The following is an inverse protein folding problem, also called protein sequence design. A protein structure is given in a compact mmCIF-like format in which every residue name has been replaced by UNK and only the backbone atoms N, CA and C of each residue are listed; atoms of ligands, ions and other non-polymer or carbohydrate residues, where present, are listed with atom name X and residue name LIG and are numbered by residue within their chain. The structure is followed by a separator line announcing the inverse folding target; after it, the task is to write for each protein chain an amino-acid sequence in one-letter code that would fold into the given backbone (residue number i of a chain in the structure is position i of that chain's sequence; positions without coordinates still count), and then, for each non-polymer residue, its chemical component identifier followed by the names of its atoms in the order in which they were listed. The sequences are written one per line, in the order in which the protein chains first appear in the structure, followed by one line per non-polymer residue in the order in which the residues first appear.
data_IF_249913916840
#
_entry.id   IF_249913916840
#
_cell.length_a   1.000
_cell.length_b   1.000
_cell.length_c   1.000
_cell.angle_alpha   90.00
_cell.angle_beta   90.00
_cell.angle_gamma   90.00
#
_symmetry.space_group_name_H-M   'P 1'
#
loop_
_entity.id
_entity.type
_entity.pdbx_description
1 polymer ?
#
# COMPACT_ATOMS: atom_id res chain seq x y z
N UNK A 1 14.06 -32.47 9.05
CA UNK A 1 15.14 -31.82 8.65
C UNK A 1 14.62 -31.38 7.50
N UNK A 2 14.97 -30.28 6.36
CA UNK A 2 15.10 -30.37 5.03
C UNK A 2 15.86 -30.46 4.31
N UNK A 3 16.92 -31.27 3.73
CA UNK A 3 18.10 -31.09 2.69
C UNK A 3 18.70 -29.82 2.30
N UNK A 4 19.32 -29.17 2.84
CA UNK A 4 19.97 -28.47 1.94
C UNK A 4 20.88 -28.52 0.70
N UNK A 5 20.57 -28.31 -0.86
CA UNK A 5 20.58 -28.64 -2.01
C UNK A 5 22.40 -28.23 -2.26
N UNK A 6 23.13 -29.28 -2.44
CA UNK A 6 24.65 -29.04 -3.20
C UNK A 6 25.00 -28.16 -3.76
N UNK A 7 25.81 -27.15 -3.61
CA UNK A 7 26.51 -25.73 -4.49
C UNK A 7 26.77 -26.50 -6.07
N UNK A 8 26.54 -25.77 -6.73
CA UNK A 8 26.25 -26.00 -8.11
C UNK A 8 25.40 -26.75 -9.16
N UNK A 9 23.98 -27.63 -8.45
CA UNK A 9 22.47 -27.93 -8.85
C UNK A 9 21.84 -26.30 -8.60
N UNK A 10 20.81 -26.46 -10.17
CA UNK A 10 19.87 -26.08 -10.31
C UNK A 10 18.71 -25.64 -8.94
N UNK A 11 18.99 -26.70 -8.19
CA UNK A 11 18.64 -26.84 -6.89
C UNK A 11 19.01 -25.64 -5.95
N UNK A 12 20.24 -25.52 -6.26
CA UNK A 12 21.00 -24.46 -5.08
C UNK A 12 20.35 -23.08 -5.71
N UNK A 13 21.25 -22.85 -6.77
CA UNK A 13 20.50 -21.61 -7.04
C UNK A 13 19.15 -21.63 -7.20
N UNK A 14 18.43 -21.95 -7.08
CA UNK A 14 16.97 -21.30 -6.68
C UNK A 14 16.76 -21.22 -5.73
N UNK A 15 17.72 -22.07 -4.43
CA UNK A 15 17.33 -22.12 -3.23
C UNK A 15 18.17 -20.78 -2.83
N UNK A 16 19.44 -20.33 -3.10
CA UNK A 16 20.34 -19.45 -2.31
C UNK A 16 19.21 -18.07 -3.35
N UNK A 17 18.72 -18.22 -4.63
CA UNK A 17 17.78 -16.94 -4.91
C UNK A 17 16.42 -17.15 -3.87
N UNK A 18 16.00 -17.96 -3.18
CA UNK A 18 14.74 -17.71 -1.98
C UNK A 18 15.46 -17.17 -0.87
N UNK A 19 16.43 -17.51 -0.77
CA UNK A 19 17.16 -17.27 0.53
C UNK A 19 17.37 -15.35 0.64
N UNK A 20 18.14 -15.23 -0.36
CA UNK A 20 18.59 -13.83 -1.00
C UNK A 20 17.19 -13.22 -0.50
N UNK A 21 16.42 -13.71 -1.21
CA UNK A 21 14.75 -12.60 -1.44
C UNK A 21 14.37 -12.62 -0.64
N UNK A 22 14.42 -13.43 0.71
CA UNK A 22 13.61 -13.69 1.86
C UNK A 22 14.66 -12.79 2.88
N UNK A 23 15.93 -12.29 3.20
CA UNK A 23 16.29 -11.57 3.48
C UNK A 23 16.32 -10.19 2.96
N UNK A 24 16.86 -10.25 1.97
CA UNK A 24 16.12 -9.09 1.10
C UNK A 24 14.90 -8.50 1.84
N UNK A 25 13.64 -9.27 1.57
CA UNK A 25 12.41 -8.73 2.13
C UNK A 25 12.51 -8.34 3.58
N UNK A 26 13.10 -9.30 4.78
CA UNK A 26 13.21 -8.60 5.50
C UNK A 26 13.59 -7.35 6.21
N UNK A 27 14.75 -7.04 5.18
CA UNK A 27 15.68 -5.74 5.05
C UNK A 27 14.36 -4.68 4.58
N UNK A 28 13.84 -4.58 3.74
CA UNK A 28 12.68 -3.83 2.95
C UNK A 28 11.74 -3.52 4.15
N UNK A 29 11.42 -4.46 5.09
CA UNK A 29 10.53 -4.27 6.45
C UNK A 29 10.81 -3.26 7.27
N UNK A 30 11.95 -3.85 7.21
CA UNK A 30 12.93 -2.93 8.27
C UNK A 30 12.90 -1.13 8.15
N UNK A 31 13.56 -1.34 6.80
CA UNK A 31 13.69 -0.15 5.77
C UNK A 31 12.37 0.48 6.14
N UNK A 32 10.96 -0.05 5.74
CA UNK A 32 9.83 0.41 5.21
C UNK A 32 8.97 1.31 6.66
N UNK A 33 9.61 0.37 7.50
CA UNK A 33 8.78 0.91 9.24
C UNK A 33 9.86 1.95 9.87
N UNK A 34 11.19 1.99 9.55
CA UNK A 34 12.63 3.35 9.38
C UNK A 34 11.82 4.29 8.73
N UNK A 35 11.23 4.30 8.07
CA UNK A 35 10.92 5.39 7.03
C UNK A 35 9.42 6.28 7.21
N UNK A 36 9.17 5.32 7.93
CA UNK A 36 7.14 5.86 8.47
C UNK A 36 7.96 6.33 10.12
N UNK A 37 8.72 6.28 10.49
CA UNK A 37 8.76 6.67 12.00
C UNK A 37 9.94 7.97 11.91
N UNK A 38 10.51 8.11 10.84
CA UNK A 38 11.30 9.12 10.47
C UNK A 38 10.64 10.16 9.87
N UNK A 39 9.83 9.72 8.98
CA UNK A 39 8.77 10.68 8.47
C UNK A 39 8.05 11.40 9.26
N UNK A 40 7.54 10.59 10.09
CA UNK A 40 6.09 11.13 11.27
C UNK A 40 6.95 12.17 12.33
N UNK A 41 8.01 11.49 12.99
CA UNK A 41 9.05 12.09 13.87
C UNK A 41 9.59 13.45 12.96
N UNK A 42 9.98 13.80 11.82
CA UNK A 42 10.01 14.76 10.75
C UNK A 42 8.85 15.93 11.38
N UNK A 43 7.89 15.51 10.73
CA UNK A 43 6.64 16.90 11.23
C UNK A 43 6.45 16.67 12.53
N UNK A 44 6.44 15.95 13.63
CA UNK A 44 6.09 16.08 14.98
C UNK A 44 6.93 17.38 15.19
N UNK A 45 7.96 17.41 15.31
CA UNK A 45 8.99 18.42 15.57
C UNK A 45 9.33 19.44 14.70
N UNK A 46 8.35 19.79 13.91
CA UNK A 46 7.82 21.39 12.67
C UNK A 46 9.19 22.02 12.59
N UNK A 47 10.01 22.07 11.90
CA UNK A 47 10.89 22.56 11.84
C UNK A 47 12.24 21.99 11.54
N UNK A 48 12.62 20.54 11.24
CA UNK A 48 13.82 20.15 10.74
C UNK A 48 13.68 20.08 9.13
N UNK A 49 13.12 20.11 8.07
CA UNK A 49 12.51 20.04 7.00
C UNK A 49 12.94 18.43 7.35
N UNK A 50 12.77 17.95 5.35
CA UNK A 50 12.83 16.95 4.96
C UNK A 50 14.45 16.31 4.76
N UNK A 51 14.35 15.59 6.25
CA UNK A 51 15.93 14.92 5.98
C UNK A 51 15.61 13.38 4.91
N UNK A 52 16.97 13.07 4.45
CA UNK A 52 17.14 12.35 3.41
C UNK A 52 16.35 10.63 3.87
N UNK A 53 16.30 11.05 5.43
CA UNK A 53 15.60 9.63 5.80
C UNK A 53 14.28 9.58 5.38
N UNK A 54 13.58 10.54 5.35
CA UNK A 54 12.33 10.98 5.19
C UNK A 54 11.90 11.57 3.85
N UNK A 55 12.75 11.72 3.04
CA UNK A 55 12.40 11.69 1.57
C UNK A 55 12.08 10.88 0.85
N UNK A 56 11.10 10.29 0.71
CA UNK A 56 10.14 9.42 -0.11
C UNK A 56 9.08 9.46 -0.73
N UNK A 57 8.38 8.85 -1.47
CA UNK A 57 6.78 8.39 -1.53
C UNK A 57 6.43 6.81 -0.79
N UNK A 58 5.18 6.96 0.04
CA UNK A 58 4.75 6.16 -0.22
C UNK A 58 3.57 5.94 -0.92
N UNK A 59 3.94 3.81 -1.37
CA UNK A 59 3.01 3.79 -2.71
C UNK A 59 2.09 2.69 -2.17
N UNK A 60 0.55 2.63 -1.24
CA UNK A 60 -0.33 1.47 -1.49
C UNK A 60 -0.87 1.04 -2.57
N UNK A 61 -0.72 -0.66 -2.52
CA UNK A 61 -1.04 -1.27 -3.66
C UNK A 61 -1.76 -2.16 -2.94
N UNK A 62 -2.99 -2.47 -3.59
CA UNK A 62 -3.39 -3.48 -3.49
C UNK A 62 -4.29 -4.25 -4.81
N UNK A 63 -4.74 -5.82 -4.86
CA UNK A 63 -4.62 -6.20 -5.97
C UNK A 63 -6.34 -7.26 -6.40
N UNK A 64 -7.17 -6.87 -6.95
CA UNK A 64 -8.51 -7.27 -7.62
C UNK A 64 -8.05 -8.50 -7.91
N UNK A 65 -8.83 -9.90 -7.85
CA UNK A 65 -8.73 -10.87 -8.46
C UNK A 65 -7.95 -12.24 -7.58
N UNK A 66 -8.12 -13.20 -8.42
CA UNK A 66 -7.67 -14.71 -8.12
C UNK A 66 -7.14 -15.28 -9.31
N UNK A 67 -5.77 -15.36 -8.37
CA UNK A 67 -4.45 -15.81 -9.30
C UNK A 67 -5.05 -17.39 -9.23
N UNK A 68 -5.57 -18.06 -8.03
CA UNK A 68 -5.57 -19.21 -7.84
C UNK A 68 -6.69 -20.18 -8.65
N UNK A 69 -8.02 -19.64 -8.42
CA UNK A 69 -9.35 -19.71 -9.28
C UNK A 69 -9.11 -19.59 -10.54
N UNK A 70 -8.24 -19.39 -11.37
CA UNK A 70 -8.47 -19.24 -12.77
C UNK A 70 -8.87 -18.22 -13.23
N UNK A 71 -9.72 -17.16 -13.22
CA UNK A 71 -10.31 -15.92 -12.97
C UNK A 71 -9.14 -14.58 -13.28
N UNK A 72 -8.04 -14.82 -13.08
CA UNK A 72 -6.60 -13.83 -12.86
C UNK A 72 -6.95 -12.98 -12.24
N UNK A 73 -5.51 -11.67 -12.30
CA UNK A 73 -6.16 -10.39 -12.23
C UNK A 73 -7.08 -9.55 -12.76
N UNK A 74 -7.98 -9.14 -11.64
CA UNK A 74 -8.91 -8.36 -12.24
C UNK A 74 -8.32 -6.79 -12.67
N UNK A 75 -7.81 -5.74 -11.37
CA UNK A 75 -7.11 -4.79 -11.15
C UNK A 75 -6.42 -4.30 -10.00
N UNK A 76 -5.51 -3.83 -10.50
CA UNK A 76 -4.41 -3.13 -9.75
C UNK A 76 -5.03 -1.92 -9.35
N UNK A 77 -4.85 -1.72 -7.73
CA UNK A 77 -5.22 -0.40 -7.28
C UNK A 77 -3.67 0.39 -6.63
N UNK A 78 -3.27 1.85 -7.34
CA UNK A 78 -2.24 1.99 -6.54
C UNK A 78 -2.90 3.79 -5.68
N UNK A 79 -2.32 3.90 -4.61
CA UNK A 79 -2.22 5.23 -3.74
C UNK A 79 -0.97 5.41 -3.47
N UNK A 80 -0.57 6.85 -3.87
CA UNK A 80 0.51 7.59 -3.55
C UNK A 80 0.34 8.46 -2.80
N UNK A 81 1.55 8.76 -1.70
CA UNK A 81 1.45 9.95 -0.76
C UNK A 81 2.86 10.16 -1.22
N UNK A 82 3.64 11.46 -1.35
CA UNK A 82 4.60 12.08 -1.59
C UNK A 82 5.12 13.04 0.00
N UNK A 83 6.37 12.63 0.61
CA UNK A 83 6.19 13.10 1.91
C UNK A 83 6.89 14.24 1.87
N UNK A 84 7.08 15.09 0.83
CA UNK A 84 7.26 16.17 0.75
C UNK A 84 6.62 17.16 0.52
N UNK A 85 4.75 16.66 -0.25
CA UNK A 85 4.16 17.24 0.04
C UNK A 85 3.93 18.15 1.38
N UNK A 86 4.19 17.73 2.37
CA UNK A 86 3.73 18.34 3.78
C UNK A 86 4.86 18.97 4.13
N UNK A 87 5.73 19.38 3.75
CA UNK A 87 7.05 20.40 3.85
C UNK A 87 6.61 21.91 2.45
N UNK A 88 6.13 22.30 2.28
CA UNK A 88 5.63 23.19 1.14
C UNK A 88 5.55 24.31 1.90
N UNK A 89 6.31 25.29 1.35
CA UNK A 89 6.50 26.98 2.00
C UNK A 89 5.32 27.49 1.65
N UNK A 90 4.53 27.18 0.75
CA UNK A 90 3.54 28.08 -0.18
C UNK A 90 2.17 27.77 1.17
N UNK A 91 1.87 28.90 1.46
CA UNK A 91 0.34 29.08 2.32
C UNK A 91 -0.39 28.74 1.61
N UNK A 92 -0.77 27.24 0.89
CA UNK A 92 -2.33 27.20 0.42
C UNK A 92 -2.71 25.76 1.64
N UNK A 93 -3.70 25.90 1.82
CA UNK A 93 -4.66 24.92 2.82
C UNK A 93 -3.73 23.82 1.77
N UNK A 94 -3.15 22.40 2.16
CA UNK A 94 -3.07 21.20 2.09
C UNK A 94 -4.64 21.05 1.04
N UNK A 95 -4.13 20.69 -0.21
CA UNK A 95 -5.16 20.59 -0.73
C UNK A 95 -5.80 19.08 -0.60
N UNK A 96 -6.97 18.96 -1.41
CA UNK A 96 -7.76 17.78 -1.09
C UNK A 96 -7.17 16.82 -2.24
N UNK A 97 -6.08 16.29 -2.61
CA UNK A 97 -5.16 15.76 -3.19
C UNK A 97 -3.94 15.02 -2.75
N UNK A 98 -3.35 15.53 -2.17
CA UNK A 98 -2.35 14.88 -1.66
C UNK A 98 -1.93 13.24 -1.80
N UNK A 99 -2.89 12.41 -1.56
CA UNK A 99 -2.76 11.20 -2.02
C UNK A 99 -3.64 11.11 -3.46
N UNK A 100 -2.44 11.06 -4.60
CA UNK A 100 -3.09 10.21 -5.90
C UNK A 100 -3.28 8.97 -6.16
N UNK A 101 -4.45 9.18 -7.08
CA UNK A 101 -4.88 7.30 -6.65
C UNK A 101 -5.38 6.87 -7.84
N UNK A 102 -4.54 6.05 -8.50
CA UNK A 102 -5.10 5.18 -9.95
C UNK A 102 -5.43 3.72 -9.85
N UNK A 103 -6.32 2.88 -10.96
CA UNK A 103 -6.37 2.18 -11.00
C UNK A 103 -5.95 1.75 -12.18
N UNK A 104 -5.43 0.43 -12.47
CA UNK A 104 -5.45 -0.30 -13.75
C UNK A 104 -6.51 -1.41 -13.84
N UNK A 105 -7.12 -1.74 -14.68
CA UNK A 105 -7.89 -2.94 -14.90
C UNK A 105 -8.02 -3.42 -16.40
N UNK A 106 -8.51 -4.68 -15.95
CA UNK A 106 -8.56 -5.61 -17.51
C UNK A 106 -10.02 -5.48 -17.78
N UNK A 107 -11.05 -5.94 -16.83
CA UNK A 107 -12.66 -5.41 -16.57
C UNK A 107 -13.35 -5.46 -15.65
N UNK A 108 -14.58 -5.62 -15.60
CA UNK A 108 -14.95 -5.07 -14.49
C UNK A 108 -14.61 -4.88 -13.31
N UNK A 109 -13.88 -3.80 -13.15
CA UNK A 109 -13.59 -3.11 -11.79
C UNK A 109 -14.39 -2.19 -10.74
N UNK A 110 -14.15 -2.36 -9.64
CA UNK A 110 -15.25 -1.54 -9.09
C UNK A 110 -14.53 0.02 -9.28
N UNK A 111 -15.54 1.20 -9.20
CA UNK A 111 -15.20 2.50 -9.82
C UNK A 111 -14.12 2.75 -8.29
N UNK A 112 -13.15 3.41 -9.19
CA UNK A 112 -12.06 4.40 -8.35
C UNK A 112 -12.63 5.65 -8.12
N UNK A 113 -12.67 6.10 -6.55
CA UNK A 113 -13.44 7.00 -6.09
C UNK A 113 -12.85 8.03 -5.82
N UNK A 114 -11.47 7.91 -6.09
CA UNK A 114 -10.28 9.09 -5.59
C UNK A 114 -9.67 9.66 -7.13
N UNK A 115 -9.61 8.45 -8.32
CA UNK A 115 -9.46 8.68 -9.51
C UNK A 115 -9.77 8.24 -10.77
N UNK A 116 -8.98 8.12 -12.03
CA UNK A 116 -9.88 7.15 -13.09
C UNK A 116 -9.00 5.87 -12.77
N UNK A 117 -9.93 5.25 -13.27
CA UNK A 117 -9.71 3.21 -14.32
C UNK A 117 -9.07 3.63 -15.37
N UNK A 118 -8.00 3.16 -15.52
CA UNK A 118 -7.16 2.81 -16.97
C UNK A 118 -7.87 1.34 -17.15
N UNK A 119 -8.32 1.02 -18.06
CA UNK A 119 -8.73 -0.09 -18.75
C UNK A 119 -7.89 -0.24 -19.83
N UNK A 120 -7.18 -1.79 -19.48
CA UNK A 120 -6.00 -2.13 -20.43
C UNK A 120 -6.24 -3.71 -20.84
N UNK A 121 -5.63 -3.92 -22.48
CA UNK A 121 -5.42 -5.15 -22.66
C UNK A 121 -4.87 -6.23 -21.52
N UNK A 122 -5.11 -7.63 -21.07
CA UNK A 122 -4.13 -8.37 -20.13
C UNK A 122 -2.57 -8.18 -19.96
N UNK A 123 -2.15 -8.29 -21.34
CA UNK A 123 -0.79 -8.07 -21.80
C UNK A 123 0.10 -6.92 -21.48
N UNK A 124 -0.76 -6.03 -21.13
CA UNK A 124 -0.45 -4.46 -20.61
C UNK A 124 -0.86 -3.96 -19.12
N UNK A 125 -1.29 -5.16 -18.51
CA UNK A 125 -2.05 -4.89 -17.14
C UNK A 125 -0.07 -4.48 -16.22
N UNK A 126 0.49 -5.37 -16.44
CA UNK A 126 2.14 -5.22 -15.69
C UNK A 126 2.48 -4.00 -15.51
N UNK A 127 2.69 -3.68 -17.43
CA UNK A 127 3.61 -2.50 -17.84
C UNK A 127 2.58 -1.12 -17.63
N UNK A 128 1.31 -0.77 -17.37
CA UNK A 128 0.89 -0.34 -17.18
C UNK A 128 0.88 0.44 -15.55
N UNK A 129 0.55 -1.01 -15.23
CA UNK A 129 1.16 -0.88 -13.30
C UNK A 129 2.47 -0.51 -12.62
N UNK A 130 3.51 -0.54 -13.46
CA UNK A 130 4.78 -0.63 -13.37
C UNK A 130 4.57 0.65 -13.20
N UNK A 131 4.59 1.45 -14.31
CA UNK A 131 4.36 2.72 -14.75
C UNK A 131 3.89 3.65 -13.88
N UNK A 132 2.88 3.16 -13.09
CA UNK A 132 2.66 3.89 -11.54
C UNK A 132 3.37 4.10 -10.49
N UNK A 133 4.08 3.31 -10.71
CA UNK A 133 5.31 3.19 -9.52
C UNK A 133 6.57 3.85 -10.32
N UNK A 134 6.73 4.96 -11.15
CA UNK A 134 7.64 5.32 -11.96
C UNK A 134 7.66 7.23 -11.53
N UNK A 135 7.74 7.68 -10.54
CA UNK A 135 7.71 8.84 -9.49
C UNK A 135 8.75 9.70 -10.16
N UNK A 136 9.13 10.49 -10.91
CA UNK A 136 10.02 11.50 -11.09
C UNK A 136 10.26 12.19 -9.71
N UNK A 137 11.53 12.26 -9.44
CA UNK A 137 12.57 13.44 -9.00
C UNK A 137 12.58 14.65 -9.37
N UNK A 138 11.50 15.57 -8.89
CA UNK A 138 11.79 17.25 -8.99
C UNK A 138 10.54 17.29 -10.35
N UNK A 139 10.12 18.39 -10.59
CA UNK A 139 9.46 18.72 -12.01
C UNK A 139 9.21 18.15 -13.04
N UNK A 140 10.29 17.16 -13.27
CA UNK A 140 10.53 16.53 -14.14
C UNK A 140 9.35 15.82 -15.01
N UNK A 141 8.58 15.52 -16.10
CA UNK A 141 7.67 15.01 -16.65
C UNK A 141 7.96 13.21 -16.46
N UNK A 142 7.58 12.18 -16.23
CA UNK A 142 7.42 10.68 -16.08
C UNK A 142 7.69 10.17 -16.95
N UNK A 143 7.50 10.94 -18.12
CA UNK A 143 8.10 10.56 -19.54
C UNK A 143 9.65 10.79 -20.11
N UNK A 144 10.11 11.81 -19.19
CA UNK A 144 11.39 11.56 -19.36
C UNK A 144 12.19 10.76 -18.75
N UNK A 145 12.62 9.11 -19.36
CA UNK A 145 13.44 8.56 -18.99
C UNK A 145 14.69 8.44 -18.26
N UNK A 146 14.91 9.85 -18.19
CA UNK A 146 16.82 9.72 -17.83
C UNK A 146 16.33 10.55 -16.74
N UNK A 147 15.30 10.68 -16.52
CA UNK A 147 14.69 11.74 -14.92
C UNK A 147 15.50 10.77 -13.82
N UNK A 148 15.86 11.23 -12.43
CA UNK A 148 16.24 10.40 -11.15
C UNK A 148 14.74 10.03 -10.84
N UNK A 149 14.71 9.40 -10.08
CA UNK A 149 12.99 8.26 -9.70
C UNK A 149 13.07 8.70 -8.20
N UNK A 150 12.12 8.67 -7.80
CA UNK A 150 12.01 8.93 -6.06
C UNK A 150 12.16 7.21 -5.66
N UNK A 151 12.48 7.58 -4.34
CA UNK A 151 12.48 6.04 -3.35
C UNK A 151 11.14 6.17 -2.78
N UNK A 152 10.82 4.58 -2.97
CA UNK A 152 9.37 4.36 -2.77
C UNK A 152 9.12 3.14 -0.96
N UNK A 153 8.30 3.55 -0.45
CA UNK A 153 8.03 2.50 0.45
C UNK A 153 6.64 2.15 0.42
N UNK A 154 6.89 1.05 -0.85
CA UNK A 154 5.53 -0.24 -0.71
C UNK A 154 4.67 -0.57 0.50
N UNK A 155 3.42 0.22 0.94
CA UNK A 155 2.02 -0.14 1.53
C UNK A 155 1.26 -1.26 1.04
N UNK A 156 0.85 -1.67 1.92
CA UNK A 156 -0.49 -2.97 1.54
C UNK A 156 -0.69 -3.37 3.08
N UNK A 157 -2.20 -4.23 2.71
CA UNK A 157 -2.80 -4.75 3.66
C UNK A 157 -2.45 -6.31 3.71
N UNK A 158 -1.67 -7.31 4.08
CA UNK A 158 -1.50 -8.22 4.28
C UNK A 158 -0.46 -8.78 2.77
N UNK A 159 0.09 -7.62 2.60
CA UNK A 159 1.05 -6.92 0.78
C UNK A 159 2.54 -8.20 0.71
N UNK A 160 2.20 -9.05 1.50
CA UNK A 160 3.09 -10.63 0.99
C UNK A 160 2.16 -11.29 -0.31
N UNK A 161 1.01 -11.47 -0.34
CA UNK A 161 -0.07 -11.74 -1.44
C UNK A 161 0.08 -11.11 -2.44
N UNK A 162 0.38 -9.35 -2.26
CA UNK A 162 0.20 -8.95 -3.58
C UNK A 162 1.65 -9.04 -4.39
N UNK A 163 2.24 -8.85 -4.15
CA UNK A 163 3.71 -9.03 -4.23
C UNK A 163 4.06 -10.96 -4.43
N UNK A 164 3.69 -11.62 -4.26
CA UNK A 164 3.67 -12.54 -4.57
C UNK A 164 3.07 -12.90 -6.15
N UNK A 165 1.70 -12.27 -6.18
CA UNK A 165 0.84 -12.42 -7.42
C UNK A 165 1.88 -11.44 -8.75
N UNK A 166 2.33 -10.11 -8.10
CA UNK A 166 2.72 -9.28 -8.63
C UNK A 166 4.33 -10.16 -9.43
N UNK A 167 4.96 -11.22 -8.59
CA UNK A 167 6.43 -12.24 -9.27
C UNK A 167 5.87 -12.90 -9.91
N UNK A 168 4.68 -13.55 -10.00
CA UNK A 168 3.90 -14.78 -10.54
C UNK A 168 3.17 -14.13 -11.98
N UNK A 169 3.30 -12.88 -11.97
CA UNK A 169 2.80 -11.81 -13.41
C UNK A 169 3.98 -11.55 -14.12
N UNK A 170 5.09 -11.51 -13.21
CA UNK A 170 6.67 -11.34 -13.80
C UNK A 170 7.30 -9.96 -13.63
N UNK A 171 6.71 -9.23 -12.48
CA UNK A 171 7.50 -8.10 -11.72
C UNK A 171 7.60 -8.60 -10.37
N UNK A 172 9.06 -9.13 -10.11
CA UNK A 172 9.66 -8.82 -9.35
C UNK A 172 9.82 -7.32 -8.62
N UNK A 173 9.19 -7.15 -6.88
CA UNK A 173 9.36 -5.63 -6.90
C UNK A 173 10.32 -5.91 -6.27
N UNK A 174 11.31 -6.92 -5.43
CA UNK A 174 12.59 -6.97 -5.58
C UNK A 174 13.69 -6.47 -6.15
N UNK A 175 13.57 -6.36 -7.20
CA UNK A 175 14.41 -5.81 -8.83
C UNK A 175 14.19 -4.37 -9.03
N UNK A 176 13.25 -4.07 -8.43
CA UNK A 176 12.98 -2.20 -8.46
C UNK A 176 13.76 -1.25 -7.71
N UNK A 177 14.76 -0.71 -7.65
CA UNK A 177 15.31 -0.29 -7.47
C UNK A 177 15.33 0.89 -6.51
N UNK A 178 13.95 1.23 -6.87
CA UNK A 178 13.47 2.81 -6.61
C UNK A 178 12.66 1.95 -5.20
N UNK A 179 12.15 1.08 -5.01
CA UNK A 179 11.57 0.22 -3.57
C UNK A 179 12.58 0.06 -2.70
N UNK A 180 12.45 1.11 -1.47
CA UNK A 180 13.54 0.69 -0.38
C UNK A 180 13.00 0.54 1.09
N UNK A 181 11.68 0.46 0.73
CA UNK A 181 11.23 -0.06 2.21
C UNK A 181 9.46 -1.22 1.78
N UNK A 182 9.08 -2.22 2.44
CA UNK A 182 7.83 -2.25 2.51
C UNK A 182 6.97 -1.92 4.13
N UNK A 183 5.70 -1.61 4.07
CA UNK A 183 5.19 -2.17 5.05
C UNK A 183 4.00 -2.49 4.78
N UNK A 184 3.70 -3.53 6.23
CA UNK A 184 2.33 -4.31 5.92
C UNK A 184 1.73 -3.73 7.17
N UNK A 185 0.45 -3.15 6.70
CA UNK A 185 -0.05 -2.62 7.40
C UNK A 185 -1.06 -3.44 8.74
N UNK A 186 -1.04 -4.66 8.14
CA UNK A 186 -1.73 -5.99 8.98
C UNK A 186 -0.91 -6.45 10.18
N UNK A 187 0.46 -6.16 9.66
CA UNK A 187 1.05 -6.57 10.86
C UNK A 187 2.03 -5.50 11.62
N UNK A 188 1.66 -4.14 10.94
CA UNK A 188 1.93 -2.70 11.79
C UNK A 188 0.63 -2.54 12.96
N UNK A 189 -0.50 -2.83 12.42
CA UNK A 189 -1.74 -3.01 13.19
C UNK A 189 -1.37 -4.31 14.46
N UNK A 190 -0.94 -5.09 14.10
CA UNK A 190 -1.15 -5.82 14.70
C UNK A 190 -0.23 -5.43 16.30
N UNK A 191 0.71 -5.08 16.02
CA UNK A 191 1.78 -4.21 16.97
C UNK A 191 1.67 -3.69 17.59
N UNK A 192 0.88 -2.33 17.13
CA UNK A 192 0.52 -1.07 17.31
C UNK A 192 -0.93 -1.26 18.27
N UNK A 193 -1.89 -2.00 17.54
CA UNK A 193 -3.35 -2.30 18.47
C UNK A 193 -3.48 -3.67 18.85
N UNK A 194 -2.40 -4.32 18.90
CA UNK A 194 -2.41 -5.88 19.53
C UNK A 194 -3.33 -6.96 18.77
N UNK A 195 -3.75 -6.33 17.34
CA UNK A 195 -4.23 -7.48 16.57
C UNK A 195 -4.72 -7.33 15.22
N UNK A 196 -4.90 -8.32 14.79
CA UNK A 196 -4.82 -8.13 13.37
C UNK A 196 -6.23 -7.68 12.83
N UNK A 197 -6.54 -7.10 11.89
CA UNK A 197 -7.72 -6.53 11.41
C UNK A 197 -8.25 -6.63 9.66
N UNK A 198 -9.28 -6.39 9.24
CA UNK A 198 -9.07 -6.46 7.57
C UNK A 198 -8.87 -4.84 7.32
N UNK A 199 -9.05 -4.65 6.14
CA UNK A 199 -8.65 -2.92 5.96
C UNK A 199 -10.00 -1.91 6.37
N UNK A 200 -11.41 -2.56 6.04
CA UNK A 200 -12.91 -1.99 6.58
C UNK A 200 -12.75 -1.65 8.47
N UNK A 201 -12.46 -3.05 8.70
CA UNK A 201 -11.95 -2.80 10.65
C UNK A 201 -11.31 -1.89 10.77
N UNK A 202 -9.84 -1.65 10.20
CA UNK A 202 -8.49 -1.17 10.45
C UNK A 202 -8.92 0.56 10.36
N UNK A 203 -9.59 0.56 9.05
CA UNK A 203 -10.39 2.42 8.87
C UNK A 203 -11.13 2.83 9.81
N UNK A 204 -12.30 2.01 10.46
CA UNK A 204 -13.27 2.14 11.33
C UNK A 204 -12.26 2.53 12.52
N UNK A 205 -11.42 1.73 13.00
CA UNK A 205 -11.02 1.49 13.94
C UNK A 205 -10.03 2.77 14.30
N UNK A 206 -9.29 3.30 13.39
CA UNK A 206 -8.49 4.97 12.70
C UNK A 206 -9.73 6.12 12.89
N UNK A 207 -10.96 5.61 12.86
CA UNK A 207 -12.01 6.93 12.76
C UNK A 207 -11.56 7.19 11.30
N UNK A 208 -10.70 6.92 10.10
CA UNK A 208 -10.95 7.33 8.78
C UNK A 208 -12.66 7.63 8.16
N UNK A 209 -12.71 8.32 7.30
CA UNK A 209 -14.17 8.45 6.88
C UNK A 209 -13.81 7.57 5.55
N UNK A 210 -15.44 6.96 5.77
CA UNK A 210 -15.53 5.74 4.60
C UNK A 210 -16.79 5.60 4.24
N UNK A 211 -17.24 5.50 2.79
CA UNK A 211 -18.84 5.39 2.57
C UNK A 211 -18.97 3.63 2.12
N UNK A 212 -20.40 3.53 2.24
CA UNK A 212 -20.67 2.01 2.06
C UNK A 212 -20.94 1.38 0.57
N UNK A 213 -20.04 0.65 0.82
CA UNK A 213 -19.85 -0.39 -0.45
C UNK A 213 -18.54 0.50 -1.25
N UNK A 214 -17.67 1.34 -0.50
CA UNK A 214 -16.36 2.00 -1.14
C UNK A 214 -15.37 0.79 -1.01
N UNK A 215 -15.22 -0.56 -0.25
CA UNK A 215 -14.52 -1.25 -0.09
C UNK A 215 -14.52 -2.48 -1.33
N UNK A 216 -13.69 -3.37 -1.80
CA UNK A 216 -13.68 -4.40 -2.75
C UNK A 216 -13.42 -3.61 -3.88
N UNK A 217 -12.14 -2.68 -3.94
CA UNK A 217 -11.88 -2.18 -5.43
C UNK A 217 -10.88 -1.38 -4.96
N UNK A 218 -9.72 -2.29 -6.00
CA UNK A 218 -8.18 -2.08 -5.65
C UNK A 218 -7.64 -0.88 -5.61
N UNK A 219 -8.22 0.02 -6.50
CA UNK A 219 -7.32 1.85 -5.67
C UNK A 219 -8.25 1.98 -4.51
N UNK A 220 -9.35 1.74 -4.01
CA UNK A 220 -9.93 2.61 -3.10
C UNK A 220 -9.26 1.82 -1.69
N UNK A 221 -9.00 0.17 -2.03
CA UNK A 221 -8.61 -0.37 -0.70
C UNK A 221 -7.08 -0.06 -0.39
N UNK A 222 -6.47 0.36 -1.90
CA UNK A 222 -4.93 0.92 -1.28
C UNK A 222 -5.02 1.95 -0.71
N UNK A 223 -6.11 3.07 -1.07
CA UNK A 223 -5.96 4.36 -0.64
C UNK A 223 -6.30 4.48 1.06
N UNK A 224 -7.25 3.80 1.24
CA UNK A 224 -7.49 3.45 2.28
C UNK A 224 -6.17 2.90 3.50
N UNK A 225 -5.68 1.67 2.83
CA UNK A 225 -4.91 1.27 3.27
C UNK A 225 -3.41 2.30 3.94
N UNK A 226 -3.10 2.82 2.72
CA UNK A 226 -2.23 4.00 2.83
C UNK A 226 -2.26 4.96 4.17
N UNK A 227 -3.67 5.80 4.42
CA UNK A 227 -4.76 6.22 5.38
C UNK A 227 -4.30 5.73 7.01
N UNK A 228 -4.62 4.74 6.44
CA UNK A 228 -4.45 3.42 8.15
C UNK A 228 -2.89 3.39 8.28
N UNK A 229 -2.22 3.44 7.53
CA UNK A 229 -0.31 3.20 7.54
C UNK A 229 -0.17 5.10 8.29
N UNK A 230 -0.35 5.60 7.48
CA UNK A 230 0.02 6.65 8.17
C UNK A 230 -0.45 6.88 9.51
N UNK A 231 -2.01 6.73 9.64
CA UNK A 231 -2.27 6.99 10.67
C UNK A 231 -2.02 6.37 11.64
N UNK A 232 -1.57 4.94 11.94
CA UNK A 232 -0.54 3.32 12.56
C UNK A 232 0.91 4.47 12.72
N UNK A 233 1.10 5.06 12.02
CA UNK A 233 2.99 5.46 12.10
C UNK A 233 2.56 6.63 13.25
N UNK A 234 1.39 7.84 13.52
CA UNK A 234 1.40 8.82 14.37
C UNK A 234 0.96 8.10 15.35
N UNK A 235 0.06 6.97 15.80
CA UNK A 235 -0.14 6.12 16.81
C UNK A 235 0.91 5.87 17.14
N UNK A 236 1.87 5.09 17.00
CA UNK A 236 2.95 4.30 17.58
C UNK A 236 3.67 5.68 17.70
N UNK A 237 3.95 6.58 16.87
CA UNK A 237 5.10 7.93 17.47
C UNK A 237 4.28 8.03 18.75
N UNK A 238 3.48 8.52 19.12
CA UNK A 238 2.50 8.89 20.22
C UNK A 238 2.86 7.57 21.38
N UNK A 239 2.88 6.56 21.50
CA UNK A 239 3.06 5.12 21.93
C UNK A 239 4.67 5.50 22.77
N UNK A 240 5.36 6.00 22.01
CA UNK A 240 7.15 6.08 21.95
C UNK A 240 7.08 7.33 22.71
N UNK A 241 6.66 8.47 22.55
CA UNK A 241 6.51 9.52 22.80
C UNK A 241 6.16 9.58 24.41
N UNK A 242 5.31 8.60 24.92
CA UNK A 242 4.46 8.30 26.23
C UNK A 242 5.21 8.29 27.46
N UNK A 243 6.91 8.07 26.90
CA UNK A 243 7.29 7.32 27.86
C UNK A 243 8.45 8.86 27.84
N UNK A 244 8.54 9.58 27.38
CA UNK A 244 9.25 10.90 27.15
C UNK A 244 8.88 12.56 27.39
N UNK A 245 8.04 13.08 28.30
CA UNK A 245 7.27 13.97 28.10
C UNK A 245 6.33 14.90 27.28
N UNK A 246 5.30 15.45 28.07
CA UNK A 246 3.91 15.50 27.37
C UNK A 246 3.87 16.81 26.39
N UNK A 247 4.91 16.48 25.39
CA UNK A 247 4.80 17.52 24.12
C UNK A 247 3.88 16.23 23.11
N UNK A 248 2.82 16.65 22.91
CA UNK A 248 1.80 16.55 21.53
C UNK A 248 2.11 17.20 20.37
N UNK A 249 3.25 16.18 19.91
CA UNK A 249 3.49 16.96 18.43
C UNK A 249 2.90 16.86 17.60
N UNK A 250 2.39 18.38 16.64
CA UNK A 250 1.71 18.50 15.60
C UNK A 250 1.90 17.61 14.41
N UNK A 251 0.66 16.70 14.49
CA UNK A 251 0.98 15.92 13.62
C UNK A 251 -0.48 16.44 11.94
N UNK A 252 -0.98 17.93 12.61
CA UNK A 252 -2.01 18.39 11.67
C UNK A 252 -2.25 18.11 10.09
N UNK A 253 -0.90 18.36 9.47
CA UNK A 253 -0.92 18.16 8.49
C UNK A 253 -1.04 16.63 7.92
N UNK A 254 -1.19 15.38 8.28
CA UNK A 254 -1.46 14.08 8.29
C UNK A 254 -2.49 14.03 8.72
N UNK A 255 -3.49 14.45 9.70
CA UNK A 255 -4.70 14.44 10.60
C UNK A 255 -5.71 14.99 9.32
N UNK A 256 -5.02 15.99 8.91
CA UNK A 256 -6.35 16.66 7.56
C UNK A 256 -5.81 15.43 5.97
N UNK A 257 -5.17 14.89 6.00
CA UNK A 257 -4.58 13.78 4.91
C UNK A 257 -5.47 12.55 4.94
N UNK A 258 -5.40 11.89 6.13
CA UNK A 258 -6.08 10.89 6.89
C UNK A 258 -7.81 11.14 6.81
N UNK A 259 -7.96 12.31 7.38
CA UNK A 259 -9.48 12.77 7.69
C UNK A 259 -9.89 13.12 6.23
N UNK A 260 -9.50 13.43 5.10
CA UNK A 260 -10.36 13.89 3.67
C UNK A 260 -11.25 13.20 3.66
N UNK A 261 -12.81 14.13 3.48
CA UNK A 261 -13.73 13.57 2.82
C UNK A 261 -13.82 12.69 1.86
N UNK A 262 -14.73 11.82 1.51
CA UNK A 262 -14.90 10.40 0.71
C UNK A 262 -15.99 11.15 -0.07
N UNK A 263 -15.13 10.90 -1.38
CA UNK A 263 -16.48 11.45 -2.27
C UNK A 263 -17.25 10.43 -2.30
N UNK A 264 -18.55 10.49 -3.01
CA UNK A 264 -19.44 10.16 -2.82
C UNK A 264 -19.68 9.10 -3.91
N UNK A 265 -19.64 8.09 -3.75
CA UNK A 265 -20.28 6.64 -4.15
C UNK A 265 -21.36 6.88 -4.87
N UNK A 266 -21.71 6.87 -6.26
CA UNK A 266 -22.66 7.04 -7.04
C UNK A 266 -22.84 6.06 -7.25
N UNK A 267 -24.05 5.06 -6.82
CA UNK A 267 -24.54 4.06 -7.23
C UNK A 267 -25.21 3.94 -8.67
N UNK A 268 -24.28 3.20 -9.22
CA UNK A 268 -24.79 2.52 -10.91
C UNK A 268 -26.07 2.02 -10.84
N UNK A 269 -27.29 2.76 -10.63
CA UNK A 269 -28.32 2.32 -10.29
C UNK A 269 -28.59 1.03 -11.74
N UNK A 270 -28.12 -0.46 -11.77
CA UNK A 270 -27.79 -1.34 -12.74
C UNK A 270 -27.22 -2.45 -11.66
N UNK A 271 -26.42 -2.38 -10.56
CA UNK A 271 -25.90 -3.41 -10.27
C UNK A 271 -26.62 -4.24 -9.30
N UNK A 272 -27.64 -5.10 -9.94
CA UNK A 272 -28.04 -6.23 -8.74
C UNK A 272 -27.02 -6.95 -8.11
N UNK A 273 -26.92 -6.65 -6.85
CA UNK A 273 -26.03 -7.36 -6.18
C UNK A 273 -26.41 -9.08 -6.24
N UNK A 274 -25.76 -10.01 -7.24
CA UNK A 274 -25.81 -10.83 -7.74
C UNK A 274 -24.83 -11.70 -6.39
N UNK A 275 -26.08 -12.12 -5.20
CA UNK A 275 -25.55 -12.85 -3.94
C UNK A 275 -25.07 -13.68 -4.33
N UNK A 276 -23.76 -13.29 -3.86
CA UNK A 276 -22.72 -14.80 -3.89
C UNK A 276 -22.42 -15.27 -2.33
N UNK A 277 -23.56 -15.47 -1.84
CA UNK A 277 -24.14 -16.04 -0.13
C UNK A 277 -24.07 -17.71 -0.29
N UNK A 278 -24.04 -18.26 -1.83
CA UNK A 278 -23.39 -19.43 -2.08
C UNK A 278 -22.07 -20.31 -1.61
N UNK A 279 -21.16 -19.07 -2.09
CA UNK A 279 -19.66 -19.40 -1.39
C UNK A 279 -19.48 -20.10 -0.10
N UNK A 280 -20.03 -19.36 0.82
CA UNK A 280 -19.72 -19.25 2.49
C UNK A 280 -19.98 -20.58 3.08
N UNK A 281 -20.73 -21.62 2.73
CA UNK A 281 -21.53 -22.78 3.29
C UNK A 281 -20.54 -23.87 2.77
N UNK A 282 -19.76 -24.04 2.33
CA UNK A 282 -19.06 -25.04 1.69
C UNK A 282 -17.88 -25.20 2.94
N UNK A 283 -17.27 -23.83 3.30
CA UNK A 283 -15.95 -23.96 4.49
C UNK A 283 -16.34 -24.21 5.82
N UNK A 284 -18.02 -23.78 5.75
CA UNK A 284 -18.09 -24.51 7.66
C UNK A 284 -18.49 -25.87 7.36
N UNK A 285 -18.23 -26.88 6.16
CA UNK A 285 -18.59 -28.33 6.64
C UNK A 285 -17.50 -28.89 6.36
N UNK A 286 -15.97 -28.32 6.10
CA UNK A 286 -14.45 -28.95 6.43
C UNK A 286 -14.19 -29.09 7.41
N UNK A 287 -14.62 -28.06 9.15
CA UNK A 287 -14.39 -28.19 10.02
C UNK A 287 -14.60 -28.36 10.87
N UNK A 288 -16.44 -29.45 10.66
CA UNK A 288 -17.20 -30.15 12.05
C UNK A 288 -16.65 -31.90 11.30
N UNK A 289 -15.90 -32.32 10.36
CA UNK A 289 -15.53 -33.86 10.54
C UNK A 289 -13.42 -33.63 10.60
N UNK A 290 -13.19 -33.02 11.47
CA UNK A 290 -11.33 -33.30 12.25
C UNK A 290 -11.91 -33.42 13.71
#
# INVERSE_FOLDING_TARGET
MARVPRRGDQTFVEWERRLSAAARFKSHRMTGLAALQAFVTALAYDGQGLGSDSDFVFASIDIEGDVVKRRGVKSIGVATFDTRACFRSDTSPPLAQDIETSQVAIYNAKANLWGPTTFVEPEKLLDSFAATLRIPDGNRSASDRSAPLRKLVLVGHGIHMDILTLAKLGLNIQDLDTVVGIIDTRRLAQSVLGRKTNVQHLVSLMGIPWSNGSFHGAANDAHYTLRAALALGILEHRKQAEGHSSDDGSYGILDEVIRQPVPECKRQDGDEEMDDSASDSEARKCEQEM
#
